data_IF_702510170185
#
_entry.id   IF_702510170185
#
_cell.length_a   1.000
_cell.length_b   1.000
_cell.length_c   1.000
_cell.angle_alpha   90.00
_cell.angle_beta   90.00
_cell.angle_gamma   90.00
#
_symmetry.space_group_name_H-M   'P 1'
#
loop_
_entity.id
_entity.type
_entity.pdbx_description
1 polymer ?
#
# COMPACT_ATOMS: atom_id res chain seq x y z
N UNK A 1 12.71 -0.51 -11.01
CA UNK A 1 11.19 -0.46 -11.18
C UNK A 1 10.29 0.16 -9.94
N UNK A 2 11.08 -0.88 -8.60
CA UNK A 2 10.50 -0.73 -7.33
C UNK A 2 11.19 0.89 -6.89
N UNK A 3 12.47 0.98 -7.44
CA UNK A 3 12.91 2.15 -6.61
C UNK A 3 12.55 3.52 -6.60
N UNK A 4 11.50 3.74 -7.98
CA UNK A 4 10.76 5.01 -8.10
C UNK A 4 9.78 5.44 -6.77
N UNK A 5 8.83 4.30 -7.27
CA UNK A 5 7.52 4.45 -5.73
C UNK A 5 7.94 4.68 -4.53
N UNK A 6 9.03 3.45 -3.92
CA UNK A 6 9.43 3.86 -2.52
C UNK A 6 10.27 5.62 -2.90
N UNK A 7 10.94 5.85 -3.79
CA UNK A 7 11.31 7.36 -3.62
C UNK A 7 10.21 8.40 -3.44
N UNK A 8 8.78 7.98 -3.89
CA UNK A 8 7.87 8.84 -3.90
C UNK A 8 7.44 9.06 -2.75
N UNK A 9 7.44 7.66 -1.92
CA UNK A 9 6.76 7.46 -0.50
C UNK A 9 7.87 8.50 0.28
N UNK A 10 9.00 7.80 0.10
CA UNK A 10 10.00 8.71 0.93
C UNK A 10 9.51 10.19 0.86
N UNK A 11 9.66 10.77 -0.16
CA UNK A 11 9.49 12.25 -0.55
C UNK A 11 8.14 12.01 0.62
N UNK A 12 6.86 12.28 0.27
CA UNK A 12 6.25 12.62 1.00
C UNK A 12 6.12 12.50 2.66
N UNK A 13 6.45 11.57 2.65
CA UNK A 13 6.58 11.19 4.30
C UNK A 13 7.74 11.42 5.00
N UNK A 14 8.52 11.81 4.51
CA UNK A 14 10.33 11.96 4.97
C UNK A 14 10.63 13.70 4.85
N UNK A 15 10.35 13.89 3.66
CA UNK A 15 10.75 14.98 3.00
C UNK A 15 9.78 16.57 3.05
N UNK A 16 8.49 15.64 3.24
CA UNK A 16 7.60 17.02 3.40
C UNK A 16 6.59 17.43 4.39
N UNK A 17 6.92 17.96 5.61
CA UNK A 17 6.28 17.99 6.78
C UNK A 17 4.73 17.94 6.77
N UNK A 18 4.26 19.21 5.28
CA UNK A 18 3.24 19.67 5.58
C UNK A 18 2.22 18.26 4.59
N UNK A 19 2.65 17.83 3.92
CA UNK A 19 1.93 16.83 2.85
C UNK A 19 1.92 15.40 3.88
N UNK A 20 3.10 15.11 4.04
CA UNK A 20 3.00 14.28 5.22
C UNK A 20 1.80 13.76 6.34
N UNK A 21 0.67 15.07 6.62
CA UNK A 21 -0.47 15.19 7.54
C UNK A 21 -1.39 14.99 6.80
N UNK A 22 -1.39 14.59 5.55
CA UNK A 22 -2.38 14.17 4.80
C UNK A 22 -2.41 12.09 4.76
N UNK A 23 -1.43 11.86 5.27
CA UNK A 23 -1.82 10.53 4.91
C UNK A 23 -1.03 9.89 6.76
N UNK A 24 -2.44 9.59 7.47
CA UNK A 24 -2.41 10.15 9.06
C UNK A 24 -2.37 8.63 8.99
N UNK A 25 -3.24 7.97 8.16
CA UNK A 25 -3.25 6.34 8.83
C UNK A 25 -2.01 5.63 8.08
N UNK A 26 -1.02 5.91 7.37
CA UNK A 26 0.24 5.71 7.07
C UNK A 26 1.17 5.84 8.29
N UNK A 27 1.38 7.07 8.59
CA UNK A 27 1.66 7.92 10.17
C UNK A 27 1.59 6.90 10.88
N UNK A 28 0.44 6.45 11.34
CA UNK A 28 -0.25 5.56 12.57
C UNK A 28 0.64 4.16 12.49
N UNK A 29 0.08 3.60 11.14
CA UNK A 29 1.11 2.00 10.40
C UNK A 29 2.47 2.37 11.39
N UNK A 30 3.35 3.63 10.87
CA UNK A 30 4.91 3.46 10.92
C UNK A 30 4.73 3.36 12.38
N UNK A 31 4.17 4.71 13.05
CA UNK A 31 4.74 4.65 14.01
C UNK A 31 4.30 3.52 15.33
N UNK A 32 3.25 2.77 14.64
CA UNK A 32 3.07 0.96 15.78
C UNK A 32 4.16 0.36 15.58
N UNK A 33 5.18 0.23 14.60
CA UNK A 33 5.98 -0.66 14.27
C UNK A 33 7.19 -0.25 14.23
N UNK A 34 7.80 1.31 14.12
CA UNK A 34 8.92 2.02 14.72
C UNK A 34 8.71 3.42 14.61
N UNK A 35 9.88 4.24 15.45
CA UNK A 35 9.75 5.65 15.23
C UNK A 35 10.02 5.84 13.73
N UNK A 36 9.03 7.32 13.11
CA UNK A 36 9.47 7.87 11.91
C UNK A 36 10.62 8.36 11.61
N UNK A 37 11.41 8.58 12.31
CA UNK A 37 12.98 8.99 12.23
C UNK A 37 13.47 7.53 11.63
N UNK A 38 13.35 6.45 12.03
CA UNK A 38 14.58 4.82 11.90
C UNK A 38 13.58 4.56 10.39
N UNK A 39 12.31 4.63 10.04
CA UNK A 39 11.57 4.17 8.77
C UNK A 39 12.49 5.01 8.08
N UNK A 40 12.43 6.70 7.95
CA UNK A 40 12.88 7.30 6.90
C UNK A 40 14.53 7.22 6.53
N UNK A 41 15.06 6.76 7.59
CA UNK A 41 16.63 6.09 7.52
C UNK A 41 16.63 4.43 6.71
N UNK A 42 15.67 3.91 6.88
CA UNK A 42 15.63 2.38 5.78
C UNK A 42 14.34 2.77 4.64
N UNK A 43 13.55 3.61 4.60
CA UNK A 43 12.84 3.28 3.38
C UNK A 43 13.63 3.78 2.17
N UNK A 44 14.94 4.72 2.32
CA UNK A 44 15.57 4.38 1.04
C UNK A 44 16.94 3.43 1.01
N UNK A 45 16.80 2.56 1.50
CA UNK A 45 17.54 1.45 1.20
C UNK A 45 17.50 0.13 0.26
N UNK A 46 17.98 -0.17 -0.36
CA UNK A 46 17.60 -1.11 -1.31
C UNK A 46 17.26 -3.01 -1.02
N UNK A 47 17.54 -3.15 0.25
CA UNK A 47 16.95 -4.01 1.25
C UNK A 47 15.62 -3.81 1.96
N UNK A 48 15.22 -2.56 2.05
CA UNK A 48 13.85 -1.90 2.53
C UNK A 48 12.38 -3.21 1.81
N UNK A 49 11.59 -3.68 2.88
CA UNK A 49 10.89 -4.40 2.29
C UNK A 49 9.48 -3.44 2.81
N UNK A 50 8.96 -2.90 1.64
CA UNK A 50 7.18 -2.64 1.75
C UNK A 50 6.32 -3.05 2.43
N UNK A 51 5.13 -2.20 3.28
CA UNK A 51 4.34 -3.12 3.60
C UNK A 51 3.06 -2.01 3.35
N UNK A 52 2.07 -2.80 5.09
CA UNK A 52 0.78 -1.47 4.85
C UNK A 52 1.15 -0.16 4.75
N UNK A 53 2.19 0.82 5.38
CA UNK A 53 2.49 2.46 5.26
C UNK A 53 2.44 2.48 3.67
N UNK A 54 3.25 1.97 2.92
CA UNK A 54 4.09 2.26 1.69
C UNK A 54 2.22 2.15 0.36
N UNK A 55 1.74 1.31 1.06
CA UNK A 55 0.27 0.65 0.08
C UNK A 55 -0.82 2.23 0.91
N UNK A 56 -0.86 2.34 1.75
CA UNK A 56 -1.90 3.54 2.26
C UNK A 56 -1.08 4.54 1.77
N UNK A 57 0.01 4.99 1.27
CA UNK A 57 0.46 6.49 0.47
C UNK A 57 0.77 5.98 -0.72
N UNK A 58 0.61 5.12 -1.40
CA UNK A 58 0.73 4.45 -3.17
C UNK A 58 -0.54 4.88 -3.54
N UNK A 59 -1.85 4.31 -2.52
CA UNK A 59 -2.91 4.19 -3.38
C UNK A 59 -3.80 5.83 -3.18
N UNK A 60 -3.38 6.95 -2.30
CA UNK A 60 -3.56 8.39 -2.71
C UNK A 60 -2.74 8.89 -3.01
N UNK A 61 -1.80 8.67 -3.79
CA UNK A 61 -0.37 9.12 -4.57
C UNK A 61 -0.78 8.69 -5.92
N UNK A 62 -1.34 8.24 -6.34
CA UNK A 62 -1.70 7.23 -7.47
C UNK A 62 -2.66 7.62 -8.20
N UNK A 63 -3.99 7.84 -6.86
CA UNK A 63 -5.26 8.09 -6.73
C UNK A 63 -5.61 6.96 -7.50
N UNK A 64 -5.19 5.56 -7.21
CA UNK A 64 -5.19 4.33 -7.76
C UNK A 64 -6.22 3.05 -6.60
N UNK A 65 -7.23 3.05 -6.51
CA UNK A 65 -7.68 1.65 -4.92
C UNK A 65 -6.66 0.62 -5.33
N UNK A 66 -5.95 -0.07 -4.23
CA UNK A 66 -4.84 -1.19 -4.35
C UNK A 66 -6.38 -1.96 -3.04
N UNK A 67 -6.51 -3.48 -3.50
CA UNK A 67 -7.01 -4.38 -2.96
C UNK A 67 -5.89 -5.99 -2.79
N UNK A 68 -5.96 -6.12 -1.17
CA UNK A 68 -5.15 -7.41 -1.07
C UNK A 68 -5.65 -8.22 -0.93
N UNK A 69 -5.13 -9.67 -1.24
CA UNK A 69 -6.00 -10.89 -1.62
C UNK A 69 -4.95 -12.13 -0.72
N UNK A 70 -5.63 -12.94 -0.25
CA UNK A 70 -4.73 -13.89 -0.10
C UNK A 70 -5.49 -15.43 -0.63
N UNK A 71 -4.56 -16.28 -0.76
CA UNK A 71 -5.47 -17.67 -1.32
C UNK A 71 -6.57 -18.01 -0.40
N UNK A 72 -7.79 -18.48 -1.17
CA UNK A 72 -8.78 -19.09 0.15
C UNK A 72 -8.24 -20.39 0.87
N UNK A 73 -7.30 -20.97 0.80
CA UNK A 73 -7.07 -22.39 1.12
C UNK A 73 -6.00 -21.47 2.44
N UNK A 74 -5.26 -20.27 2.83
CA UNK A 74 -4.91 -19.91 3.52
C UNK A 74 -5.63 -19.73 4.89
N UNK A 75 -7.30 -18.73 4.40
CA UNK A 75 -8.30 -18.93 5.50
C UNK A 75 -8.74 -20.00 5.46
N UNK A 76 -8.56 -21.27 5.51
CA UNK A 76 -9.54 -22.63 5.84
C UNK A 76 -10.29 -22.87 4.92
N UNK A 77 -10.84 -22.52 3.66
CA UNK A 77 -11.32 -22.69 2.71
C UNK A 77 -11.15 -23.96 1.84
N UNK A 78 -11.42 -24.85 1.15
CA UNK A 78 -11.13 -25.33 0.04
C UNK A 78 -11.30 -25.52 -1.23
N UNK A 79 -11.90 -23.97 -1.23
CA UNK A 79 -11.41 -23.42 -2.70
C UNK A 79 -9.88 -23.33 -3.29
N UNK A 80 -10.24 -22.86 -4.23
CA UNK A 80 -8.69 -22.55 -5.56
C UNK A 80 -8.68 -21.25 -5.53
N UNK A 81 -9.98 -20.23 -4.89
CA UNK A 81 -9.91 -18.94 -5.47
C UNK A 81 -9.17 -17.86 -4.73
N UNK A 82 -9.21 -17.00 -4.96
CA UNK A 82 -8.89 -15.87 -3.53
C UNK A 82 -10.08 -15.15 -2.81
N UNK A 83 -9.39 -14.42 -2.15
CA UNK A 83 -10.37 -13.28 -0.83
C UNK A 83 -9.94 -12.35 -0.52
N UNK A 84 -10.70 -11.15 -1.00
CA UNK A 84 -9.83 -9.91 -0.59
C UNK A 84 -9.70 -10.20 0.92
N UNK A 85 -8.61 -9.26 1.51
CA UNK A 85 -8.49 -9.01 3.16
C UNK A 85 -8.23 -7.70 3.27
N UNK A 86 -8.31 -6.55 2.44
CA UNK A 86 -7.69 -4.99 2.80
C UNK A 86 -8.06 -4.67 1.56
N UNK A 87 -8.20 -3.03 1.28
CA UNK A 87 -8.40 -2.50 0.61
C UNK A 87 -8.14 -0.74 1.09
N UNK A 88 -7.55 -0.19 0.60
CA UNK A 88 -6.98 0.66 0.19
C UNK A 88 -7.23 1.52 -0.91
N UNK A 89 -7.57 2.86 -0.36
CA UNK A 89 -7.92 4.30 -1.32
C UNK A 89 -9.56 4.06 -1.50
N UNK A 90 -10.57 3.22 -1.12
CA UNK A 90 -12.26 2.86 -1.42
C UNK A 90 -12.52 4.42 -1.29
N UNK A 91 -11.98 5.26 -0.88
CA UNK A 91 -13.12 6.87 -0.67
C UNK A 91 -12.63 7.17 -1.87
N UNK A 92 -11.65 7.14 -2.67
CA UNK A 92 -11.30 7.31 -4.19
C UNK A 92 -12.55 6.97 -5.35
N UNK A 93 -12.43 6.06 -4.82
CA UNK A 93 -13.82 5.26 -5.83
C UNK A 93 -15.22 5.97 -6.15
N UNK A 94 -15.91 6.61 -5.17
CA UNK A 94 -16.72 8.17 -5.20
C UNK A 94 -16.69 9.62 -5.94
N UNK A 95 -14.97 9.48 -6.09
CA UNK A 95 -14.48 10.76 -6.52
C UNK A 95 -14.82 10.81 -8.33
N UNK A 96 -14.66 9.37 -8.89
CA UNK A 96 -15.06 9.69 -10.37
C UNK A 96 -16.38 9.54 -11.14
N UNK A 97 -16.23 10.78 -11.60
CA UNK A 97 -17.34 11.46 -12.65
C UNK A 97 -17.32 9.60 -13.86
N UNK A 98 -18.65 9.45 -13.88
CA UNK A 98 -19.30 8.67 -14.52
C UNK A 98 -18.46 8.67 -16.19
N UNK A 99 -17.45 7.76 -16.06
CA UNK A 99 -16.88 7.16 -17.56
C UNK A 99 -15.32 6.92 -17.15
N UNK A 100 -14.51 6.98 -16.59
CA UNK A 100 -13.51 6.45 -16.20
C UNK A 100 -13.25 5.55 -14.97
N UNK A 101 -13.54 4.35 -14.97
CA UNK A 101 -13.24 3.30 -14.32
C UNK A 101 -11.57 3.40 -14.29
N UNK A 102 -10.38 3.48 -12.99
CA UNK A 102 -9.40 3.24 -13.50
C UNK A 102 -9.57 2.04 -12.50
N UNK A 103 -8.56 1.11 -13.07
CA UNK A 103 -8.06 -0.77 -12.56
C UNK A 103 -7.68 -0.07 -11.69
N UNK A 104 -8.36 -0.99 -10.75
CA UNK A 104 -8.34 -1.94 -9.41
C UNK A 104 -6.67 -2.27 -9.24
N UNK A 105 -5.42 -1.91 -8.99
CA UNK A 105 -4.03 -2.91 -8.54
C UNK A 105 -4.82 -4.06 -7.67
N UNK A 106 -4.34 -5.49 -7.96
CA UNK A 106 -4.82 -6.08 -7.25
C UNK A 106 -3.26 -6.46 -6.81
N UNK A 107 -3.44 -7.50 -5.50
CA UNK A 107 -1.61 -7.99 -5.31
C UNK A 107 -2.16 -8.96 -4.46
N UNK A 108 -1.86 -10.25 -4.57
CA UNK A 108 -1.67 -11.24 -3.64
C UNK A 108 -0.86 -11.24 -2.61
N UNK A 109 -1.07 -11.43 -1.24
CA UNK A 109 -0.31 -11.79 -0.41
C UNK A 109 -0.06 -13.38 0.12
N UNK A 110 1.38 -13.51 -0.09
CA UNK A 110 1.98 -15.16 -0.18
C UNK A 110 2.25 -15.21 1.49
N UNK A 111 2.41 -14.32 2.61
CA UNK A 111 3.28 -14.62 3.57
C UNK A 111 4.32 -13.78 3.46
N UNK A 112 4.94 -13.41 4.75
CA UNK A 112 6.66 -13.20 4.87
C UNK A 112 6.24 -11.48 4.44
N UNK A 113 5.74 -10.85 3.79
CA UNK A 113 5.61 -9.62 3.18
C UNK A 113 6.45 -9.61 2.10
N UNK A 114 5.41 -11.04 1.13
CA UNK A 114 5.62 -10.97 0.10
C UNK A 114 3.77 -10.39 -0.67
N UNK A 115 4.80 -9.83 -1.80
CA UNK A 115 3.01 -9.33 -2.41
C UNK A 115 3.53 -9.64 -4.16
N UNK A 116 2.45 -10.81 -4.60
CA UNK A 116 2.39 -10.42 -6.11
C UNK A 116 1.44 -9.98 -6.91
N UNK A 117 1.41 -9.44 -8.22
CA UNK A 117 0.41 -8.73 -8.70
C UNK A 117 -0.42 -9.93 -9.27
N UNK A 118 -1.68 -9.94 -9.02
CA UNK A 118 -2.41 -10.48 -9.14
C UNK A 118 -3.36 -9.81 -10.67
N UNK A 119 -3.41 -11.04 -11.76
CA UNK A 119 -3.43 -10.35 -13.07
C UNK A 119 -4.90 -10.79 -13.27
#
# INVERSE_FOLDING_TARGET
MTDELRMAVKEVICDNDKERLKYEEALIAITVDESLRRYCQRIGRPDFWGGEAELLVLSRLCSQPIVVYIPEHEHGGWGSGFIPIQEYGSDIHNDFKKGKTRKVVRLLYTGRNHYDLLV
#
